data_IF_201012935805
#
_entry.id   IF_201012935805
#
_cell.length_a   1.000
_cell.length_b   1.000
_cell.length_c   1.000
_cell.angle_alpha   90.00
_cell.angle_beta   90.00
_cell.angle_gamma   90.00
#
_symmetry.space_group_name_H-M   'P 1'
#
loop_
_entity.id
_entity.type
_entity.pdbx_description
1 polymer ?
#
# COMPACT_ATOMS: atom_id res chain seq x y z
N UNK A 1 10.07 21.02 9.74
CA UNK A 1 8.68 20.38 9.86
C UNK A 1 7.61 20.70 10.89
N UNK A 2 6.10 21.00 10.85
CA UNK A 2 5.67 21.72 11.25
C UNK A 2 5.20 20.07 12.64
N UNK A 3 5.50 20.16 13.35
CA UNK A 3 4.95 18.93 14.46
C UNK A 3 3.98 19.25 15.18
N UNK A 4 3.17 20.51 14.56
CA UNK A 4 1.55 20.90 14.65
C UNK A 4 0.71 19.77 14.17
N UNK A 5 0.84 19.86 12.53
CA UNK A 5 0.95 19.00 11.79
C UNK A 5 0.63 17.60 11.95
N UNK A 6 1.52 17.24 12.08
CA UNK A 6 1.93 15.34 12.46
C UNK A 6 1.15 15.16 13.63
N UNK A 7 1.00 15.93 14.91
CA UNK A 7 0.13 15.73 15.58
C UNK A 7 -1.48 15.60 15.70
N UNK A 8 -1.67 16.59 15.05
CA UNK A 8 -3.41 16.65 14.14
C UNK A 8 -3.70 15.29 13.91
N UNK A 9 -2.58 14.74 12.55
CA UNK A 9 -2.62 13.37 11.67
C UNK A 9 -2.94 12.51 12.65
N UNK A 10 -2.13 12.56 13.58
CA UNK A 10 -2.11 11.19 14.60
C UNK A 10 -3.32 10.80 15.53
N UNK A 11 -3.80 12.25 16.29
CA UNK A 11 -4.86 12.44 17.01
C UNK A 11 -6.19 12.07 15.98
N UNK A 12 -6.41 12.77 14.62
CA UNK A 12 -7.76 12.18 13.64
C UNK A 12 -7.38 10.68 13.23
N UNK A 13 -6.27 10.16 13.20
CA UNK A 13 -6.67 8.32 12.77
C UNK A 13 -6.66 7.94 14.32
N UNK A 14 -6.05 8.28 15.61
CA UNK A 14 -6.50 7.43 16.68
C UNK A 14 -8.07 8.16 17.37
N UNK A 15 -8.68 8.82 16.59
CA UNK A 15 -10.05 8.48 17.03
C UNK A 15 -10.91 7.64 16.22
N UNK A 16 -10.21 6.67 15.16
CA UNK A 16 -10.84 5.33 14.78
C UNK A 16 -10.13 4.24 15.18
N UNK A 17 -8.71 4.10 15.02
CA UNK A 17 -7.87 3.11 15.86
C UNK A 17 -7.40 3.23 17.20
N UNK A 18 -7.70 2.49 18.09
CA UNK A 18 -7.86 2.94 19.64
C UNK A 18 -6.74 1.82 19.96
N UNK A 19 -5.43 2.43 20.39
CA UNK A 19 -4.69 0.91 21.02
C UNK A 19 -3.33 1.12 19.97
N UNK A 20 -3.33 1.58 19.11
CA UNK A 20 -2.10 1.55 18.34
C UNK A 20 -1.19 2.79 17.87
N UNK A 21 -1.24 3.77 18.68
CA UNK A 21 -0.62 5.46 18.65
C UNK A 21 1.11 5.17 17.60
N UNK A 22 1.99 3.85 18.40
CA UNK A 22 3.19 3.19 18.05
C UNK A 22 3.35 3.18 16.40
N UNK A 23 2.41 2.32 15.84
CA UNK A 23 1.86 2.19 14.33
C UNK A 23 1.45 3.38 13.90
N UNK A 24 0.61 3.97 13.74
CA UNK A 24 0.34 4.99 13.54
C UNK A 24 1.61 6.22 13.46
N UNK A 25 2.39 6.58 14.29
CA UNK A 25 3.24 6.83 14.10
C UNK A 25 4.79 6.62 13.10
N UNK A 26 4.66 5.17 13.23
CA UNK A 26 6.01 4.60 12.65
C UNK A 26 5.36 5.02 10.86
N UNK A 27 4.21 4.93 10.45
CA UNK A 27 3.62 4.87 9.43
C UNK A 27 3.47 6.50 8.61
N UNK A 28 3.19 7.37 9.55
CA UNK A 28 3.82 9.12 9.27
C UNK A 28 5.24 8.99 8.90
N UNK A 29 6.11 8.60 10.09
CA UNK A 29 7.60 8.50 9.68
C UNK A 29 7.58 8.23 8.18
N UNK A 30 7.24 6.88 7.91
CA UNK A 30 7.27 6.16 6.50
C UNK A 30 6.98 7.14 5.58
N UNK A 31 5.44 7.74 5.68
CA UNK A 31 4.86 8.32 4.82
C UNK A 31 5.99 9.78 4.59
N UNK A 32 6.70 10.65 5.91
CA UNK A 32 7.54 11.54 5.71
C UNK A 32 8.41 11.25 5.05
N UNK A 33 8.51 10.35 5.26
CA UNK A 33 10.29 9.78 4.43
C UNK A 33 10.02 9.10 3.44
N UNK A 34 9.13 9.59 1.89
CA UNK A 34 8.69 8.65 1.31
C UNK A 34 8.58 7.47 0.96
N UNK A 35 8.54 6.60 2.09
CA UNK A 35 8.80 5.39 1.84
C UNK A 35 7.92 4.65 2.11
N UNK A 36 7.97 3.08 2.01
CA UNK A 36 6.95 2.15 2.01
C UNK A 36 6.33 1.12 2.92
N UNK A 37 6.06 0.24 3.65
CA UNK A 37 5.85 -0.60 5.34
C UNK A 37 5.15 -2.10 4.58
N UNK A 38 6.06 -2.41 5.30
CA UNK A 38 5.50 -4.04 4.87
C UNK A 38 5.17 -4.28 6.49
N UNK A 39 3.75 -4.46 6.58
CA UNK A 39 2.97 -5.23 7.43
C UNK A 39 3.25 -6.56 7.50
N UNK A 40 3.56 -6.86 8.50
CA UNK A 40 3.19 -8.63 9.00
C UNK A 40 2.42 -8.60 10.30
N UNK A 41 1.35 -9.07 9.86
CA UNK A 41 -0.08 -9.40 10.72
C UNK A 41 -0.85 -10.58 10.99
N UNK A 42 -1.49 -10.38 11.69
CA UNK A 42 -2.66 -11.41 12.27
C UNK A 42 -3.90 -10.85 11.34
N UNK A 43 -4.61 -12.28 10.87
CA UNK A 43 -5.86 -11.57 10.04
C UNK A 43 -7.01 -10.74 11.53
N UNK A 44 -7.72 -9.65 10.64
CA UNK A 44 -8.90 -9.13 11.17
C UNK A 44 -8.00 -7.54 11.71
N UNK A 45 -6.94 -7.65 11.83
CA UNK A 45 -6.23 -6.23 12.83
C UNK A 45 -6.22 -4.81 12.15
N UNK A 46 -7.55 -4.49 11.40
CA UNK A 46 -7.74 -3.41 11.00
C UNK A 46 -6.91 -2.41 9.87
N UNK A 47 -6.30 -3.68 8.97
CA UNK A 47 -5.48 -2.56 8.16
C UNK A 47 -5.53 -2.06 7.28
N UNK A 48 -6.60 -2.11 6.83
CA UNK A 48 -7.70 -1.38 5.75
C UNK A 48 -8.16 0.10 6.18
N UNK A 49 -8.80 -0.09 7.64
CA UNK A 49 -9.22 1.27 8.27
C UNK A 49 -7.94 2.00 8.48
N UNK A 50 -6.90 1.76 9.39
CA UNK A 50 -5.83 2.02 9.44
C UNK A 50 -4.88 3.15 7.96
N UNK A 51 -4.97 2.43 6.76
CA UNK A 51 -4.20 2.90 5.57
C UNK A 51 -5.67 3.55 5.07
N UNK A 52 -6.37 3.97 4.77
CA UNK A 52 -8.00 4.45 4.40
C UNK A 52 -8.62 5.80 5.65
N UNK A 53 -7.76 5.92 6.53
CA UNK A 53 -7.96 6.52 7.92
C UNK A 53 -6.43 7.67 7.29
N UNK A 54 -5.27 7.16 7.35
CA UNK A 54 -4.21 8.16 6.97
C UNK A 54 -4.55 8.54 5.34
N UNK A 55 -4.50 7.74 4.45
CA UNK A 55 -5.14 8.50 3.47
C UNK A 55 -6.42 9.88 3.41
N UNK A 56 -7.31 9.84 3.81
CA UNK A 56 -8.41 10.75 4.52
C UNK A 56 -7.59 11.74 5.28
N UNK A 57 -6.75 11.61 6.51
CA UNK A 57 -5.72 12.63 7.06
C UNK A 57 -5.07 13.76 6.59
N UNK A 58 -4.42 12.92 5.33
CA UNK A 58 -3.55 13.76 4.64
C UNK A 58 -4.37 14.26 3.11
N UNK A 59 -5.62 14.48 3.52
CA UNK A 59 -6.57 14.32 2.10
C UNK A 59 -6.04 13.57 0.26
N UNK A 60 -5.40 12.89 0.67
CA UNK A 60 -5.00 11.60 -0.31
C UNK A 60 -6.39 10.72 -0.88
N UNK A 61 -5.93 10.16 -1.78
CA UNK A 61 -6.87 9.25 -2.21
C UNK A 61 -6.18 7.66 -1.47
N UNK A 62 -7.29 6.54 -2.02
CA UNK A 62 -7.15 5.25 -1.14
C UNK A 62 -6.98 3.95 -2.09
N UNK A 63 -6.50 3.33 -2.69
CA UNK A 63 -6.50 2.14 -2.88
C UNK A 63 -6.57 1.04 -2.24
N UNK A 64 -6.88 -0.06 -2.71
CA UNK A 64 -6.38 -1.82 -2.65
C UNK A 64 -6.18 -2.43 -3.15
N UNK A 65 -5.70 -3.57 -3.42
CA UNK A 65 -5.30 -4.83 -4.21
C UNK A 65 -5.19 -5.71 -3.49
N UNK A 66 -6.08 -6.97 -3.47
CA UNK A 66 -5.88 -8.31 -3.06
C UNK A 66 -5.33 -9.09 -3.95
N UNK A 67 -3.53 -9.29 -3.71
CA UNK A 67 -3.07 -10.03 -4.34
C UNK A 67 -3.10 -11.62 -4.62
N UNK A 68 -3.65 -12.08 -5.39
CA UNK A 68 -3.80 -13.36 -5.87
C UNK A 68 -3.13 -14.11 -6.65
N UNK A 69 -3.33 -15.50 -7.05
CA UNK A 69 -1.85 -16.55 -8.06
C UNK A 69 -2.33 -15.88 -9.32
N UNK A 70 -3.52 -15.28 -10.03
CA UNK A 70 -3.45 -14.93 -11.08
C UNK A 70 -3.67 -13.66 -11.43
N UNK A 71 -3.60 -12.73 -10.36
CA UNK A 71 -3.42 -11.58 -10.78
C UNK A 71 -2.02 -10.89 -11.65
N UNK A 72 -2.47 -10.21 -12.26
CA UNK A 72 -1.37 -9.61 -13.63
C UNK A 72 -0.69 -8.31 -13.24
N UNK A 73 0.53 -8.32 -13.77
CA UNK A 73 0.87 -7.04 -13.83
C UNK A 73 0.08 -5.56 -14.32
N UNK A 74 -0.68 -5.61 -15.19
CA UNK A 74 -1.60 -4.67 -16.05
C UNK A 74 -2.45 -4.62 -14.87
N UNK A 75 -3.49 -5.63 -14.12
CA UNK A 75 -4.26 -5.24 -13.26
C UNK A 75 -3.89 -4.50 -12.36
N UNK A 76 -2.62 -4.17 -11.78
CA UNK A 76 -2.07 -3.26 -10.88
C UNK A 76 -1.83 -1.84 -11.66
N UNK A 77 -0.91 -1.57 -12.62
CA UNK A 77 -0.39 -0.23 -13.25
C UNK A 77 -1.66 0.18 -14.02
N UNK A 78 -2.24 -0.66 -14.80
CA UNK A 78 -3.34 -0.38 -15.54
C UNK A 78 -2.75 -0.81 -17.05
N UNK A 79 -3.80 -0.19 -18.06
CA UNK A 79 -3.84 -0.51 -19.28
C UNK A 79 -3.71 0.25 -20.71
N UNK A 80 -3.49 0.10 -21.58
CA UNK A 80 -4.65 0.56 -22.50
C UNK A 80 -5.92 -0.11 -23.04
N UNK A 81 -7.11 0.43 -23.42
CA UNK A 81 -8.44 0.51 -24.15
C UNK A 81 -8.25 0.97 -25.50
N UNK A 82 -8.81 0.36 -26.55
CA UNK A 82 -9.03 1.12 -27.80
C UNK A 82 -10.54 1.07 -27.51
N UNK A 83 -11.00 2.02 -27.72
CA UNK A 83 -12.23 2.69 -27.73
C UNK A 83 -12.38 2.76 -29.29
N UNK A 84 -13.44 2.50 -29.50
CA UNK A 84 -13.94 1.72 -30.96
C UNK A 84 -14.84 3.09 -31.65
N UNK A 85 -15.19 3.70 -30.29
CA UNK A 85 -16.43 4.85 -31.01
C UNK A 85 -15.51 5.98 -31.40
N UNK A 86 -14.38 6.35 -30.88
CA UNK A 86 -13.46 7.56 -30.97
C UNK A 86 -12.12 6.94 -31.97
N UNK A 87 -12.11 5.58 -32.11
CA UNK A 87 -11.17 5.01 -32.59
C UNK A 87 -9.54 5.35 -32.52
N UNK A 88 -9.48 5.30 -30.98
CA UNK A 88 -8.07 5.82 -30.30
C UNK A 88 -7.80 4.76 -28.93
N UNK A 89 -7.02 4.75 -28.43
CA UNK A 89 -6.39 4.28 -27.39
C UNK A 89 -6.61 5.17 -26.29
N UNK A 90 -7.31 4.79 -25.01
CA UNK A 90 -7.48 5.24 -24.13
C UNK A 90 -6.75 4.52 -22.71
N UNK A 91 -5.97 5.25 -21.74
CA UNK A 91 -5.61 4.87 -20.71
C UNK A 91 -6.69 5.00 -19.83
N UNK A 92 -6.39 3.05 -18.97
CA UNK A 92 -7.19 2.85 -17.94
C UNK A 92 -6.04 2.45 -16.64
N UNK A 93 -6.38 3.79 -15.63
CA UNK A 93 -5.11 3.60 -14.83
C UNK A 93 -5.75 2.27 -13.88
N UNK A 94 -4.47 1.70 -13.63
CA UNK A 94 -4.52 0.56 -12.30
C UNK A 94 -4.48 1.06 -10.82
N UNK A 95 -4.92 0.66 -10.20
CA UNK A 95 -5.00 1.11 -8.71
C UNK A 95 -3.57 1.29 -7.84
N UNK A 96 -2.53 1.30 -8.54
CA UNK A 96 -1.43 1.92 -8.39
C UNK A 96 -1.75 3.49 -8.05
N UNK A 97 -2.38 4.09 -9.21
CA UNK A 97 -2.59 5.26 -9.54
C UNK A 97 -3.22 6.11 -8.04
N UNK A 98 -2.66 6.09 -7.76
CA UNK A 98 -3.29 6.87 -5.94
C UNK A 98 -2.20 7.22 -4.71
N UNK A 99 -2.61 7.73 -3.73
CA UNK A 99 -1.84 8.18 -2.62
C UNK A 99 -1.29 7.20 -1.85
N UNK A 100 -2.27 6.40 -1.34
CA UNK A 100 -1.82 5.37 -0.51
C UNK A 100 -3.00 4.09 -0.99
N UNK A 101 -1.94 3.40 -1.44
CA UNK A 101 -1.74 1.48 -1.98
C UNK A 101 -1.94 0.53 -0.55
N UNK A 102 -3.15 -0.48 -0.40
CA UNK A 102 -2.63 -1.62 0.46
C UNK A 102 -2.86 -2.45 -0.41
N UNK A 103 -1.69 -2.66 -1.00
CA UNK A 103 -1.02 -4.34 -1.88
C UNK A 103 -0.86 -5.51 -0.43
N UNK A 104 -3.01 -6.08 -0.23
CA UNK A 104 -2.86 -7.05 0.97
C UNK A 104 -2.52 -8.38 0.00
N UNK A 105 -2.11 -9.55 1.03
CA UNK A 105 -0.87 -10.70 0.95
C UNK A 105 -0.35 -10.74 -0.50
N UNK A 106 0.71 -9.56 -0.51
CA UNK A 106 1.51 -9.73 -1.49
C UNK A 106 2.57 -10.74 -1.85
N UNK A 107 2.45 -11.98 -1.04
CA UNK A 107 2.95 -13.10 -1.59
C UNK A 107 2.41 -14.28 -2.30
N UNK A 108 0.99 -13.67 -2.20
CA UNK A 108 0.09 -14.93 -2.80
C UNK A 108 0.45 -14.20 -4.62
N UNK A 109 0.73 -13.68 -4.99
CA UNK A 109 1.09 -13.20 -6.55
C UNK A 109 2.01 -13.67 -6.96
N UNK A 110 2.19 -14.16 -8.73
CA UNK A 110 3.61 -14.48 -8.83
C UNK A 110 4.35 -13.59 -9.08
N UNK A 111 5.89 -13.73 -9.10
CA UNK A 111 7.13 -12.66 -8.99
C UNK A 111 6.90 -11.54 -9.77
N UNK A 112 6.20 -12.19 -11.24
CA UNK A 112 5.97 -11.30 -12.06
C UNK A 112 5.19 -10.11 -11.70
N UNK A 113 4.55 -10.10 -10.77
CA UNK A 113 3.36 -9.17 -10.45
C UNK A 113 3.90 -8.52 -9.12
N UNK A 114 4.64 -9.32 -8.42
CA UNK A 114 5.09 -8.81 -7.49
C UNK A 114 6.64 -7.55 -7.87
N UNK A 115 6.85 -7.62 -8.83
CA UNK A 115 8.10 -6.92 -9.44
C UNK A 115 7.73 -5.90 -10.17
N UNK A 116 6.36 -5.93 -10.51
CA UNK A 116 5.45 -4.83 -11.18
C UNK A 116 5.45 -3.60 -10.14
N UNK A 117 4.43 -4.58 -9.11
CA UNK A 117 4.67 -3.04 -8.03
C UNK A 117 5.61 -2.51 -7.09
N UNK A 118 6.79 -3.55 -7.28
CA UNK A 118 7.97 -2.98 -6.57
C UNK A 118 8.49 -2.26 -7.40
N UNK A 119 8.37 -2.28 -8.46
CA UNK A 119 9.12 -1.14 -9.58
C UNK A 119 8.59 0.39 -8.95
N UNK A 120 6.90 0.38 -9.22
CA UNK A 120 6.39 1.66 -9.35
C UNK A 120 6.85 1.80 -7.95
N UNK A 121 6.73 1.04 -6.93
CA UNK A 121 7.57 1.60 -5.67
C UNK A 121 8.75 2.98 -5.46
N UNK A 122 9.45 1.71 -6.45
CA UNK A 122 11.21 2.64 -6.26
C UNK A 122 11.02 3.79 -7.60
N UNK A 123 10.39 3.99 -8.67
CA UNK A 123 10.43 4.74 -9.58
C UNK A 123 9.14 5.84 -9.91
N UNK A 124 8.14 5.39 -9.01
CA UNK A 124 7.04 6.47 -8.76
C UNK A 124 6.66 6.85 -9.99
N UNK A 125 6.52 5.78 -10.67
CA UNK A 125 5.87 6.10 -11.72
C UNK A 125 5.28 4.09 -13.32
N UNK A 126 4.76 4.37 -14.24
CA UNK A 126 4.37 2.96 -14.52
C UNK A 126 4.81 3.35 -16.52
N UNK A 127 5.28 2.39 -16.67
CA UNK A 127 5.65 2.29 -18.11
C UNK A 127 4.55 1.49 -18.58
N UNK A 128 3.98 2.11 -19.83
CA UNK A 128 2.60 1.83 -20.19
C UNK A 128 2.84 1.82 -22.06
N UNK A 129 3.14 0.92 -22.99
CA UNK A 129 3.39 1.12 -24.48
C UNK A 129 4.72 2.20 -24.36
N UNK A 130 5.20 2.10 -23.85
CA UNK A 130 6.65 3.17 -24.61
C UNK A 130 6.07 4.52 -23.54
N UNK A 131 4.96 4.76 -23.22
CA UNK A 131 4.62 5.90 -22.22
C UNK A 131 4.87 6.15 -20.70
N UNK A 132 5.57 6.82 -20.21
CA UNK A 132 5.80 6.59 -18.32
C UNK A 132 4.93 7.70 -18.21
N UNK A 133 4.11 7.33 -17.07
CA UNK A 133 3.20 7.94 -15.97
C UNK A 133 3.62 8.40 -15.01
N UNK A 134 4.08 9.44 -14.50
CA UNK A 134 4.30 9.57 -12.98
C UNK A 134 3.70 9.58 -12.16
N UNK A 135 3.56 8.59 -10.82
CA UNK A 135 2.42 8.72 -9.71
C UNK A 135 2.79 9.80 -8.90
N UNK A 136 1.52 10.51 -8.88
CA UNK A 136 1.45 11.74 -7.85
C UNK A 136 1.69 11.43 -6.28
N UNK A 137 2.67 12.63 -6.25
CA UNK A 137 3.37 12.41 -4.71
C UNK A 137 2.04 12.86 -3.75
N UNK A 138 2.25 12.86 -2.30
CA UNK A 138 2.49 11.75 -1.63
C UNK A 138 2.28 9.86 -1.98
N UNK A 139 3.18 8.59 -2.27
CA UNK A 139 3.09 8.05 -2.88
C UNK A 139 3.38 7.23 -1.59
N UNK A 140 2.76 6.29 -0.94
CA UNK A 140 3.11 5.13 -0.19
C UNK A 140 2.05 4.05 -0.64
N UNK A 141 2.87 2.38 -0.46
CA UNK A 141 2.77 0.95 -0.55
C UNK A 141 2.31 0.47 0.91
N UNK A 142 1.28 0.37 1.34
CA UNK A 142 1.17 -0.57 2.61
C UNK A 142 1.35 -2.08 2.11
N UNK A 143 2.09 -2.93 1.83
CA UNK A 143 2.35 -4.57 1.36
C UNK A 143 2.14 -5.32 2.48
N UNK A 144 1.23 -6.33 2.87
CA UNK A 144 0.77 -7.17 3.97
C UNK A 144 1.64 -8.84 3.44
N UNK A 145 2.19 -9.16 4.27
CA UNK A 145 2.21 -10.61 4.27
C UNK A 145 1.78 -11.61 5.10
N UNK A 146 1.29 -12.60 4.88
CA UNK A 146 0.55 -13.72 5.56
C UNK A 146 2.08 -14.59 6.12
N UNK A 147 2.68 -14.52 7.21
CA UNK A 147 3.62 -15.51 7.61
C UNK A 147 3.10 -16.97 8.12
N UNK A 148 1.97 -16.88 8.13
CA UNK A 148 1.46 -18.67 8.79
C UNK A 148 1.06 -19.25 7.40
N UNK A 149 0.75 -19.10 6.34
CA UNK A 149 0.25 -19.50 4.89
C UNK A 149 1.26 -20.07 4.01
N UNK A 150 2.09 -20.91 3.89
CA UNK A 150 3.51 -20.97 3.14
C UNK A 150 2.51 -21.94 2.06
N UNK A 151 1.35 -22.55 1.99
CA UNK A 151 1.25 -23.30 0.95
C UNK A 151 0.70 -22.36 -0.44
N UNK A 152 1.05 -22.44 -1.59
CA UNK A 152 1.22 -21.29 -2.67
C UNK A 152 1.22 -19.59 -2.56
N UNK A 153 2.43 -19.66 -2.09
CA UNK A 153 2.62 -18.84 -1.52
C UNK A 153 4.30 -18.09 -2.13
N UNK A 154 4.50 -17.10 -2.94
CA UNK A 154 5.86 -16.92 -3.49
C UNK A 154 6.84 -15.56 -2.38
N UNK A 155 7.72 -16.02 -1.85
CA UNK A 155 7.94 -15.30 -0.88
C UNK A 155 8.81 -14.46 -1.71
N UNK A 156 9.09 -13.28 -0.79
CA UNK A 156 9.89 -12.07 -1.62
C UNK A 156 10.97 -12.23 -1.29
N UNK A 157 12.28 -12.25 -2.33
CA UNK A 157 13.40 -12.13 -1.50
C UNK A 157 14.14 -11.00 -0.95
N UNK A 158 15.25 -11.30 -0.20
CA UNK A 158 16.07 -10.21 0.94
C UNK A 158 16.42 -9.20 -0.07
N UNK A 159 16.38 -9.11 -0.90
CA UNK A 159 16.76 -7.78 -2.09
C UNK A 159 15.56 -6.76 -2.46
N UNK A 160 14.30 -7.77 -2.36
CA UNK A 160 13.08 -6.99 -2.70
C UNK A 160 12.58 -6.47 -1.33
N UNK A 161 12.59 -7.41 0.41
CA UNK A 161 12.34 -6.69 1.08
C UNK A 161 12.72 -5.07 1.14
N UNK A 162 14.28 -4.77 1.03
CA UNK A 162 15.34 -3.54 1.19
C UNK A 162 14.28 -2.33 0.59
N UNK A 163 13.24 -2.69 -0.56
CA UNK A 163 12.20 -1.51 -0.66
C UNK A 163 11.51 -0.82 0.19
N UNK A 164 11.15 -1.61 1.29
CA UNK A 164 10.25 -1.14 2.04
C UNK A 164 11.55 -0.45 3.45
N UNK A 165 10.84 0.61 3.73
CA UNK A 165 11.40 1.40 4.93
C UNK A 165 11.37 0.98 6.07
N UNK A 166 10.33 0.42 6.13
CA UNK A 166 10.10 -0.38 7.58
C UNK A 166 8.92 -1.56 7.60
N UNK A 167 9.58 -2.53 7.88
CA UNK A 167 8.69 -3.66 8.58
C UNK A 167 8.17 -3.51 9.94
N UNK A 168 6.40 -3.45 9.95
CA UNK A 168 5.62 -2.95 11.22
C UNK A 168 4.64 -4.80 11.44
N UNK A 169 5.23 -4.50 12.60
CA UNK A 169 4.30 -5.89 13.12
C UNK A 169 2.89 -4.97 13.77
N UNK A 170 1.83 -6.01 13.56
CA UNK A 170 0.44 -5.23 14.00
C UNK A 170 0.33 -6.08 14.45
N UNK A 171 0.06 -6.14 15.91
CA UNK A 171 -0.25 -7.28 17.44
C UNK A 171 -1.50 -7.10 17.13
N UNK A 172 -2.47 -8.05 18.00
CA UNK A 172 -3.91 -7.55 18.60
C UNK A 172 -3.63 -6.19 19.56
N UNK A 173 -4.65 -5.52 20.27
CA UNK A 173 -4.44 -4.28 20.92
C UNK A 173 -4.79 -5.08 22.24
N UNK A 174 -3.86 -4.36 23.24
CA UNK A 174 -4.13 -5.38 24.36
C UNK A 174 -5.94 -5.01 25.37
N UNK A 175 -5.96 -5.70 26.16
CA UNK A 175 -6.81 -6.39 26.35
C UNK A 175 -7.55 -5.07 27.04
N UNK A 176 -6.89 -3.63 27.45
CA UNK A 176 -7.42 -2.78 27.81
C UNK A 176 -7.85 -1.76 26.70
N UNK A 177 -7.93 -1.84 25.85
CA UNK A 177 -7.43 -1.12 24.59
C UNK A 177 -9.27 -1.66 23.99
N UNK A 178 -9.97 -2.81 24.16
CA UNK A 178 -10.58 -3.52 23.60
C UNK A 178 -12.36 -3.15 24.43
N UNK A 179 -11.88 -2.91 25.68
CA UNK A 179 -12.80 -2.85 26.30
C UNK A 179 -13.28 -0.88 26.64
N UNK A 180 -13.08 0.18 25.90
CA UNK A 180 -12.91 1.60 25.72
C UNK A 180 -14.04 1.49 24.48
#
# INVERSE_FOLDING_TARGET
MDTSLCNKIIENISRVIVGRNRAIELLLVTLIAEGHVLLEDVPGVAKTLLAKSLAKSIGGTFQRVQFTPDLMPTDITGFNIYDQQSACFSFRPGPVITHILLADEINRAPAKTQAALLEVMQEQQVTIDGESLTVEAPFMCFATQNPIEQEGTYPLPEAQLDRFLMKVVIDYPAMEDEMM
#
